data_IF_389946753849
#
_entry.id   IF_389946753849
#
_cell.length_a   1.000
_cell.length_b   1.000
_cell.length_c   1.000
_cell.angle_alpha   90.00
_cell.angle_beta   90.00
_cell.angle_gamma   90.00
#
_symmetry.space_group_name_H-M   'P 1'
#
loop_
_entity.id
_entity.type
_entity.pdbx_description
1 polymer ?
#
# COMPACT_ATOMS: atom_id res chain seq x y z
N UNK A 1 25.51 31.47 -18.20
CA UNK A 1 24.53 30.95 -18.04
C UNK A 1 24.21 29.52 -17.62
N UNK A 2 24.41 29.13 -17.95
CA UNK A 2 24.47 27.39 -18.02
C UNK A 2 23.82 26.99 -16.51
N UNK A 3 24.80 27.76 -15.58
CA UNK A 3 24.72 26.94 -14.21
C UNK A 3 23.34 27.50 -13.15
N UNK A 4 23.00 28.32 -14.23
CA UNK A 4 21.74 29.73 -13.53
C UNK A 4 20.44 28.83 -13.98
N UNK A 5 20.73 28.57 -14.75
CA UNK A 5 19.61 27.47 -16.19
C UNK A 5 19.44 26.40 -15.13
N UNK A 6 20.27 25.21 -15.26
CA UNK A 6 20.24 24.43 -14.32
C UNK A 6 19.55 24.28 -13.09
N UNK A 7 20.11 25.11 -12.27
CA UNK A 7 19.72 25.49 -10.88
C UNK A 7 18.59 25.94 -10.82
N UNK A 8 17.69 27.04 -11.93
CA UNK A 8 16.60 27.95 -11.84
C UNK A 8 15.39 26.33 -11.78
N UNK A 9 15.99 25.30 -12.68
CA UNK A 9 15.47 23.88 -13.23
C UNK A 9 14.88 23.34 -12.18
N UNK A 10 15.49 23.44 -11.50
CA UNK A 10 15.85 21.81 -10.56
C UNK A 10 14.93 22.58 -9.39
N UNK A 11 15.30 24.13 -9.26
CA UNK A 11 13.78 24.87 -8.46
C UNK A 11 12.51 24.58 -8.60
N UNK A 12 12.24 24.84 -9.98
CA UNK A 12 11.10 24.67 -10.32
C UNK A 12 10.50 23.33 -10.37
N UNK A 13 11.40 22.06 -10.65
CA UNK A 13 11.10 20.78 -10.59
C UNK A 13 10.71 20.46 -8.71
N UNK A 14 11.46 20.81 -8.09
CA UNK A 14 11.18 20.64 -6.91
C UNK A 14 9.90 21.34 -6.46
N UNK A 15 9.74 22.86 -6.67
CA UNK A 15 8.59 22.87 -6.07
C UNK A 15 7.33 22.26 -6.47
N UNK A 16 7.44 21.92 -7.95
CA UNK A 16 6.22 21.11 -8.28
C UNK A 16 6.29 19.59 -7.76
N UNK A 17 7.20 19.04 -7.35
CA UNK A 17 7.50 17.91 -6.72
C UNK A 17 6.60 18.33 -5.06
N UNK A 18 7.02 19.00 -4.52
CA UNK A 18 6.32 19.86 -2.88
C UNK A 18 4.46 19.57 -3.08
N UNK A 19 4.48 20.51 -4.43
CA UNK A 19 3.12 20.92 -4.58
C UNK A 19 2.33 19.75 -4.89
N UNK A 20 3.04 18.60 -5.73
CA UNK A 20 1.59 17.18 -6.05
C UNK A 20 2.46 16.78 -4.55
N UNK A 21 3.20 16.40 -3.79
CA UNK A 21 2.81 15.69 -2.49
C UNK A 21 2.17 15.82 -1.49
N UNK A 22 2.22 17.62 -1.24
CA UNK A 22 1.07 18.18 -0.61
C UNK A 22 -0.12 17.70 -1.12
N UNK A 23 -0.46 17.74 -2.56
CA UNK A 23 -2.14 17.15 -2.99
C UNK A 23 -2.13 15.67 -2.72
N UNK A 24 -1.34 15.12 -3.05
CA UNK A 24 -1.21 13.82 -2.62
C UNK A 24 -1.57 13.31 -1.10
N UNK A 25 -1.41 14.21 -0.97
CA UNK A 25 -1.24 14.20 1.27
C UNK A 25 -3.20 14.47 1.47
N UNK A 26 -3.62 15.07 0.49
CA UNK A 26 -5.07 15.46 0.36
C UNK A 26 -6.29 14.25 0.11
N UNK A 27 -5.43 13.73 -0.68
CA UNK A 27 -6.37 12.21 -1.19
C UNK A 27 -7.01 11.43 -0.33
N UNK A 28 -6.87 11.43 0.74
CA UNK A 28 -7.88 10.13 2.07
C UNK A 28 -8.82 11.15 2.63
N UNK A 29 -8.87 12.48 2.41
CA UNK A 29 -9.73 13.53 2.65
C UNK A 29 -10.78 14.05 1.55
N UNK A 30 -10.69 13.27 0.26
CA UNK A 30 -11.08 14.13 -0.86
C UNK A 30 -11.97 12.19 -1.48
N UNK A 31 -13.31 12.61 -1.95
CA UNK A 31 -14.06 11.87 -2.52
C UNK A 31 -13.55 11.65 -3.73
N UNK A 32 -13.17 10.39 -4.16
CA UNK A 32 -12.62 9.94 -5.16
C UNK A 32 -13.31 10.27 -6.41
N UNK A 33 -14.75 10.08 -6.27
CA UNK A 33 -15.92 9.56 -7.16
C UNK A 33 -16.22 10.96 -7.86
N UNK A 34 -15.60 12.29 -6.97
CA UNK A 34 -15.87 13.48 -7.38
C UNK A 34 -14.54 14.27 -8.12
N UNK A 35 -13.15 13.87 -7.10
CA UNK A 35 -12.30 14.51 -7.51
C UNK A 35 -11.14 13.30 -7.63
N UNK A 36 -11.50 12.63 -9.17
CA UNK A 36 -11.11 11.25 -9.21
C UNK A 36 -9.22 11.61 -9.37
N UNK A 37 -8.53 12.83 -9.82
CA UNK A 37 -7.08 13.29 -10.10
C UNK A 37 -6.24 12.86 -8.55
N UNK A 38 -7.61 13.11 -7.81
CA UNK A 38 -6.32 12.94 -6.44
C UNK A 38 -6.11 11.52 -5.96
N UNK A 39 -7.20 10.34 -6.39
CA UNK A 39 -6.97 9.29 -6.51
C UNK A 39 -5.73 8.78 -6.80
N UNK A 40 -5.39 9.65 -8.40
CA UNK A 40 -4.25 9.08 -9.02
C UNK A 40 -3.05 9.85 -8.26
N UNK A 41 -3.26 10.74 -7.77
CA UNK A 41 -1.98 11.34 -6.72
C UNK A 41 -2.08 10.67 -5.64
N UNK A 42 -2.77 9.81 -5.07
CA UNK A 42 -2.72 9.12 -3.81
C UNK A 42 -1.49 7.83 -4.06
N UNK A 43 -2.41 7.46 -5.51
CA UNK A 43 -1.66 6.05 -5.63
C UNK A 43 -0.07 6.44 -6.45
N UNK A 44 0.08 7.71 -6.80
CA UNK A 44 1.37 8.50 -6.70
C UNK A 44 2.33 9.04 -5.43
N UNK A 45 1.88 8.58 -4.51
CA UNK A 45 2.31 9.06 -3.45
C UNK A 45 3.70 8.88 -2.38
N UNK A 46 3.98 6.69 -3.34
CA UNK A 46 5.48 6.23 -2.91
C UNK A 46 6.21 7.03 -3.65
N UNK A 47 5.77 7.26 -4.68
CA UNK A 47 6.98 7.65 -5.70
C UNK A 47 7.46 9.48 -5.54
N UNK A 48 6.54 10.27 -4.89
CA UNK A 48 6.88 11.19 -5.12
C UNK A 48 7.26 11.47 -3.44
N UNK A 49 7.23 10.63 -2.58
CA UNK A 49 7.99 10.84 -1.02
C UNK A 49 8.98 10.01 -1.28
N UNK A 50 9.72 9.35 -2.73
CA UNK A 50 11.24 8.65 -2.92
C UNK A 50 11.80 9.76 -3.72
N UNK A 51 11.26 10.70 -4.64
CA UNK A 51 11.72 11.64 -5.14
C UNK A 51 11.90 12.73 -4.42
N UNK A 52 10.66 13.34 -3.14
CA UNK A 52 11.22 14.39 -2.47
C UNK A 52 12.59 14.14 -1.13
N UNK A 53 12.34 13.13 -1.14
CA UNK A 53 13.48 12.39 -0.12
C UNK A 53 14.75 12.75 -0.94
N UNK A 54 14.99 12.22 -2.28
CA UNK A 54 16.14 12.31 -3.18
C UNK A 54 16.58 14.02 -3.01
N UNK A 55 15.30 15.02 -3.35
CA UNK A 55 15.93 16.24 -3.11
C UNK A 55 16.19 16.90 -2.07
N UNK A 56 15.51 16.49 -0.69
CA UNK A 56 15.88 16.63 0.57
C UNK A 56 17.32 16.27 0.50
N UNK A 57 17.63 14.74 0.44
CA UNK A 57 19.53 14.41 0.41
C UNK A 57 20.27 15.30 -0.58
N UNK A 58 20.20 15.83 -1.58
CA UNK A 58 20.94 16.77 -2.68
C UNK A 58 20.93 18.40 -2.02
N UNK A 59 19.52 18.84 -1.42
CA UNK A 59 20.19 19.58 -1.00
C UNK A 59 20.42 19.72 0.73
N UNK A 60 20.60 18.74 1.33
CA UNK A 60 21.44 18.72 2.28
C UNK A 60 23.64 18.82 1.93
N UNK A 61 23.09 17.60 1.11
CA UNK A 61 24.49 17.43 0.57
C UNK A 61 25.05 18.82 0.28
N UNK A 62 23.92 19.96 -0.76
CA UNK A 62 24.72 21.30 -1.27
C UNK A 62 24.68 22.25 -0.42
N UNK A 63 24.68 22.13 1.57
CA UNK A 63 24.12 22.78 2.69
C UNK A 63 23.40 23.85 1.83
N UNK A 64 22.02 23.95 1.34
CA UNK A 64 20.94 24.59 0.70
C UNK A 64 19.70 24.81 2.48
N UNK A 65 19.50 26.18 2.17
CA UNK A 65 18.38 26.25 2.76
C UNK A 65 17.24 25.87 2.33
N UNK A 66 17.01 25.27 1.10
CA UNK A 66 16.14 24.90 0.70
C UNK A 66 15.71 23.10 1.24
N UNK A 67 16.73 22.92 1.83
CA UNK A 67 16.46 21.57 2.78
C UNK A 67 15.20 21.70 4.22
N UNK A 68 15.12 22.73 4.63
CA UNK A 68 14.15 22.87 5.49
C UNK A 68 12.80 22.67 4.78
N UNK A 69 12.37 23.59 3.53
CA UNK A 69 11.11 23.29 3.04
C UNK A 69 10.64 22.06 3.16
N UNK A 70 11.54 20.55 2.46
CA UNK A 70 11.24 19.60 2.22
C UNK A 70 11.34 18.70 4.08
N UNK A 71 11.69 19.24 4.70
CA UNK A 71 11.97 18.54 5.85
C UNK A 71 10.27 19.31 6.55
N UNK A 72 9.87 20.74 6.64
CA UNK A 72 8.61 20.43 6.74
C UNK A 72 7.42 20.05 6.47
N UNK A 73 7.58 19.46 4.80
CA UNK A 73 6.67 19.06 4.08
C UNK A 73 6.55 17.39 3.82
N UNK A 74 7.83 16.92 4.31
CA UNK A 74 7.60 15.89 4.78
C UNK A 74 6.99 15.41 6.75
N UNK A 75 6.91 16.56 7.64
CA UNK A 75 6.27 16.49 8.35
C UNK A 75 4.95 16.45 8.68
N UNK A 76 4.59 17.89 7.70
CA UNK A 76 2.70 17.72 7.57
C UNK A 76 2.54 16.42 6.89
N UNK A 77 3.60 15.69 5.76
CA UNK A 77 2.72 14.36 5.22
C UNK A 77 3.16 12.97 5.82
N UNK A 78 3.17 13.16 7.64
CA UNK A 78 3.57 12.36 8.47
C UNK A 78 2.69 11.21 8.86
N UNK A 79 1.34 11.40 8.70
CA UNK A 79 0.10 10.70 8.84
C UNK A 79 0.38 9.57 7.63
N UNK A 80 -0.03 10.21 6.43
CA UNK A 80 0.13 9.54 4.75
C UNK A 80 1.45 8.87 4.84
N UNK A 81 2.36 8.73 5.09
CA UNK A 81 3.78 8.35 4.90
C UNK A 81 3.79 7.23 6.14
N UNK A 82 2.92 7.28 7.31
CA UNK A 82 2.82 6.52 8.67
C UNK A 82 1.71 5.51 8.00
N UNK A 83 1.00 5.22 7.16
CA UNK A 83 -0.03 4.85 6.44
C UNK A 83 0.08 3.77 5.47
N UNK A 84 1.40 4.46 4.92
CA UNK A 84 2.06 3.70 3.94
C UNK A 84 2.86 2.51 4.11
N UNK A 85 3.45 3.49 5.11
CA UNK A 85 4.87 2.20 5.64
C UNK A 85 4.60 1.68 6.58
N UNK A 86 3.47 0.81 6.91
CA UNK A 86 3.13 0.52 8.35
C UNK A 86 4.51 -0.29 8.53
N UNK A 87 5.13 0.56 9.23
CA UNK A 87 6.69 0.14 9.77
C UNK A 87 6.56 -0.56 11.55
N UNK A 88 6.38 -1.77 11.34
CA UNK A 88 6.11 -2.22 12.90
C UNK A 88 7.29 -3.28 13.27
N UNK A 89 8.85 -3.31 13.02
CA UNK A 89 9.66 -3.61 13.59
C UNK A 89 9.87 -4.54 14.76
N UNK A 90 9.21 -4.24 15.79
CA UNK A 90 9.04 -5.20 16.90
C UNK A 90 7.79 -6.00 17.41
N UNK A 91 7.00 -5.92 16.16
CA UNK A 91 5.56 -6.13 16.22
C UNK A 91 5.44 -7.70 14.97
N UNK A 92 6.04 -8.70 15.64
CA UNK A 92 5.61 -9.91 14.62
C UNK A 92 4.15 -10.52 14.67
N UNK A 93 3.35 -10.80 13.65
CA UNK A 93 2.11 -11.96 13.88
C UNK A 93 2.78 -13.30 14.55
N UNK A 94 2.31 -13.40 15.47
CA UNK A 94 2.43 -14.69 16.45
C UNK A 94 0.99 -15.80 15.77
N UNK A 95 1.16 -16.47 15.32
CA UNK A 95 0.86 -17.52 15.39
C UNK A 95 -0.45 -18.24 16.21
N UNK A 96 1.28 -19.22 17.40
CA UNK A 96 0.35 -19.46 18.46
C UNK A 96 -0.03 -18.92 19.35
N UNK A 97 -0.10 -17.69 19.79
CA UNK A 97 -0.14 -16.49 20.82
C UNK A 97 -1.45 -15.95 20.52
N UNK A 98 -2.96 -16.25 20.66
CA UNK A 98 -3.78 -15.02 20.51
C UNK A 98 -3.69 -14.68 22.35
N UNK A 99 -3.64 -13.31 22.11
CA UNK A 99 -3.96 -12.39 23.67
C UNK A 99 -5.35 -12.64 24.23
N UNK A 100 -5.27 -12.66 25.06
CA UNK A 100 -6.86 -12.39 25.77
C UNK A 100 -7.57 -11.59 25.17
N UNK A 101 -8.82 -11.58 24.53
CA UNK A 101 -9.67 -9.99 24.12
C UNK A 101 -9.16 -10.00 22.79
N UNK A 102 -8.24 -10.35 22.20
CA UNK A 102 -8.03 -9.64 20.92
C UNK A 102 -8.62 -10.42 19.82
N UNK A 103 -8.76 -10.16 18.88
CA UNK A 103 -9.71 -10.55 17.62
C UNK A 103 -8.93 -11.03 16.20
N UNK A 104 -8.38 -12.15 16.18
CA UNK A 104 -8.02 -12.49 14.95
C UNK A 104 -8.76 -12.21 13.38
N UNK A 105 -8.26 -11.40 12.65
CA UNK A 105 -8.29 -11.29 11.54
C UNK A 105 -7.96 -11.46 10.31
N UNK A 106 -8.86 -12.27 9.56
CA UNK A 106 -8.13 -12.86 8.41
C UNK A 106 -8.85 -12.47 6.91
N UNK A 107 -7.33 -11.45 5.96
CA UNK A 107 -8.26 -11.25 4.25
C UNK A 107 -7.54 -11.30 3.89
N UNK A 108 -7.97 -12.22 3.00
CA UNK A 108 -7.33 -13.10 1.84
C UNK A 108 -8.12 -12.71 0.03
N UNK A 109 -7.23 -12.98 -0.60
CA UNK A 109 -7.84 -13.34 -2.33
C UNK A 109 -7.39 -14.41 -2.50
N UNK A 110 -8.87 -15.47 -2.97
CA UNK A 110 -8.83 -16.39 -3.05
C UNK A 110 -8.79 -17.26 -4.23
N UNK A 111 -8.87 -15.75 -5.49
CA UNK A 111 -9.04 -15.92 -7.44
C UNK A 111 -10.24 -17.13 -7.37
N UNK A 112 -11.38 -16.88 -6.67
CA UNK A 112 -12.65 -17.94 -6.74
C UNK A 112 -12.15 -19.29 -6.58
N UNK A 113 -11.10 -19.20 -5.76
CA UNK A 113 -10.97 -20.74 -5.47
C UNK A 113 -10.43 -22.01 -6.58
N UNK A 114 -9.68 -20.96 -7.38
CA UNK A 114 -8.91 -21.84 -8.81
C UNK A 114 -7.98 -22.02 -8.43
N UNK A 115 -7.62 -23.20 -8.87
CA UNK A 115 -6.28 -23.60 -8.55
C UNK A 115 -4.68 -22.60 -9.78
N UNK A 116 -3.58 -22.57 -9.41
CA UNK A 116 -2.89 -21.67 -9.89
C UNK A 116 -2.66 -21.85 -11.30
N UNK A 117 -2.35 -22.61 -11.64
CA UNK A 117 -2.30 -23.63 -13.11
C UNK A 117 -2.89 -25.22 -13.28
N UNK A 118 -4.13 -25.27 -14.41
CA UNK A 118 -4.16 -26.75 -14.71
C UNK A 118 -3.72 -27.78 -15.31
N UNK A 119 -3.18 -28.79 -15.00
CA UNK A 119 -2.53 -30.10 -15.48
C UNK A 119 -3.07 -31.18 -15.07
N UNK A 120 -3.96 -31.39 -13.77
CA UNK A 120 -4.51 -32.45 -13.23
C UNK A 120 -5.90 -32.18 -13.59
N UNK A 121 -6.93 -33.12 -13.30
CA UNK A 121 -8.87 -33.49 -13.76
C UNK A 121 -8.86 -31.93 -13.09
N UNK A 122 -9.51 -30.55 -14.02
CA UNK A 122 -9.78 -29.81 -13.09
C UNK A 122 -10.64 -29.61 -12.20
N UNK A 123 -11.68 -30.57 -11.87
CA UNK A 123 -12.45 -30.89 -10.40
C UNK A 123 -11.43 -31.53 -9.30
N UNK A 124 -10.48 -32.34 -9.48
CA UNK A 124 -9.97 -33.04 -8.52
C UNK A 124 -8.26 -31.83 -7.79
N UNK A 125 -8.05 -31.35 -8.72
CA UNK A 125 -6.88 -29.93 -8.72
C UNK A 125 -7.62 -29.01 -7.84
N UNK A 126 -9.05 -28.51 -8.25
CA UNK A 126 -10.03 -27.55 -7.33
C UNK A 126 -10.33 -27.98 -5.93
N UNK A 127 -10.36 -29.15 -5.92
CA UNK A 127 -11.07 -30.11 -4.49
C UNK A 127 -9.72 -29.51 -3.51
N UNK A 128 -8.71 -30.26 -4.15
CA UNK A 128 -6.99 -30.30 -3.21
C UNK A 128 -6.69 -28.60 -2.73
N UNK A 129 -6.93 -27.81 -4.20
CA UNK A 129 -6.72 -26.66 -3.63
C UNK A 129 -7.38 -25.86 -2.75
N UNK A 130 -9.42 -25.94 -2.61
CA UNK A 130 -10.16 -25.81 -1.56
C UNK A 130 -9.12 -26.28 -0.27
N UNK A 131 -9.05 -27.86 0.15
CA UNK A 131 -8.73 -28.24 1.14
C UNK A 131 -7.70 -27.79 1.60
N UNK A 132 -6.76 -27.18 0.84
CA UNK A 132 -5.46 -26.45 1.55
C UNK A 132 -5.61 -25.19 1.78
N UNK A 133 -6.34 -24.32 1.29
CA UNK A 133 -7.11 -23.29 1.75
C UNK A 133 -7.80 -23.17 3.24
N UNK A 134 -8.79 -24.45 3.41
CA UNK A 134 -9.00 -24.67 4.82
C UNK A 134 -8.36 -25.14 5.37
N UNK A 135 -7.41 -25.76 4.96
CA UNK A 135 -6.06 -26.21 5.81
C UNK A 135 -6.00 -24.84 6.58
N UNK A 136 -5.35 -23.80 6.01
CA UNK A 136 -5.06 -22.11 6.37
C UNK A 136 -5.62 -21.47 7.30
N UNK A 137 -6.77 -21.87 7.32
CA UNK A 137 -7.83 -20.79 7.69
C UNK A 137 -7.76 -21.90 8.99
N UNK A 138 -8.04 -23.14 9.33
CA UNK A 138 -8.05 -23.81 10.40
C UNK A 138 -6.57 -23.88 11.22
N UNK A 139 -5.85 -23.30 10.46
CA UNK A 139 -4.25 -23.64 11.29
C UNK A 139 -4.18 -22.02 11.37
N UNK A 140 -4.70 -20.90 11.19
CA UNK A 140 -4.70 -19.75 11.42
C UNK A 140 -5.70 -19.05 12.76
N UNK A 141 -6.83 -20.34 12.74
CA UNK A 141 -7.74 -20.06 13.81
C UNK A 141 -8.98 -18.80 13.81
N UNK A 142 -8.85 -18.06 12.75
CA UNK A 142 -9.46 -16.39 12.51
C UNK A 142 -11.04 -16.39 13.32
N UNK A 143 -11.03 -15.45 14.18
CA UNK A 143 -12.14 -14.84 14.66
C UNK A 143 -13.12 -14.70 13.47
N UNK A 144 -12.55 -13.66 12.56
CA UNK A 144 -13.68 -13.29 11.25
C UNK A 144 -12.50 -13.24 10.24
N UNK A 145 -13.32 -13.53 9.08
CA UNK A 145 -12.60 -13.87 7.56
C UNK A 145 -13.24 -13.42 6.30
N UNK A 146 -12.27 -12.13 6.19
CA UNK A 146 -12.51 -11.33 4.94
C UNK A 146 -12.13 -11.87 3.41
N UNK A 147 -12.78 -12.39 2.91
CA UNK A 147 -12.97 -13.26 1.46
C UNK A 147 -12.71 -12.29 0.26
N UNK A 148 -11.93 -11.84 -0.18
CA UNK A 148 -11.83 -11.46 -1.40
C UNK A 148 -12.06 -12.26 -3.03
N UNK A 149 -12.94 -12.22 -3.76
CA UNK A 149 -12.50 -12.73 -5.24
C UNK A 149 -13.04 -13.97 -4.97
N UNK A 150 -14.54 -13.72 -4.00
CA UNK A 150 -15.55 -15.03 -3.69
C UNK A 150 -16.03 -15.34 -5.17
N UNK A 151 -16.31 -16.39 -5.63
CA UNK A 151 -17.03 -16.04 -7.12
C UNK A 151 -17.93 -17.51 -6.24
N UNK A 152 -19.17 -16.87 -5.95
CA UNK A 152 -21.09 -18.19 -6.24
C UNK A 152 -21.27 -18.31 -7.34
N UNK A 153 -20.56 -19.08 -7.97
CA UNK A 153 -21.19 -19.39 -9.18
C UNK A 153 -21.88 -20.57 -8.87
N UNK A 154 -23.48 -21.08 -9.65
CA UNK A 154 -24.51 -21.99 -8.96
C UNK A 154 -23.77 -23.20 -9.42
N UNK A 155 -22.19 -23.60 -10.16
CA UNK A 155 -21.59 -24.85 -9.94
C UNK A 155 -20.83 -25.29 -8.24
N UNK A 156 -21.13 -24.00 -7.52
CA UNK A 156 -20.60 -24.28 -6.20
C UNK A 156 -21.55 -24.58 -5.38
N UNK A 157 -22.82 -25.61 -5.66
CA UNK A 157 -23.38 -25.98 -4.92
C UNK A 157 -22.84 -27.01 -3.55
N UNK A 158 -21.43 -26.39 -3.24
CA UNK A 158 -20.84 -27.04 -2.15
C UNK A 158 -20.51 -26.82 -0.75
N UNK A 159 -21.89 -25.80 -0.44
CA UNK A 159 -22.00 -25.94 1.35
C UNK A 159 -23.62 -26.36 1.54
#
# INVERSE_FOLDING_TARGET
MVRTFIRRFFLITYFIIVAFFLAACLSPLLNPAVWWPFGFLGLAFPYLLIVLLLFLAGWLFARSRWSWLAIVVLLLGWKNIASVFAFHPFRSFDKEKKEAGALRIMTWNTKGFFPPEGGVSKKKARIAHRESIFGVIRDYDPDIIAIQEFYTIESIKWF
#
